data_IF_561283517058
#
_entry.id   IF_561283517058
#
_cell.length_a   1.000
_cell.length_b   1.000
_cell.length_c   1.000
_cell.angle_alpha   90.00
_cell.angle_beta   90.00
_cell.angle_gamma   90.00
#
_symmetry.space_group_name_H-M   'P 1'
#
loop_
_entity.id
_entity.type
_entity.pdbx_description
1 polymer ?
#
# COMPACT_ATOMS: atom_id res chain seq x y z
N UNK A 1 6.86 2.77 7.26
CA UNK A 1 7.22 3.70 6.60
C UNK A 1 5.86 3.73 5.30
N UNK A 2 4.86 5.13 5.93
CA UNK A 2 3.57 4.96 5.20
C UNK A 2 3.61 4.90 3.61
N UNK A 3 2.65 4.28 2.93
CA UNK A 3 2.90 4.14 1.18
C UNK A 3 2.22 5.81 0.79
N UNK A 4 1.15 6.30 1.18
CA UNK A 4 0.46 6.98 1.16
C UNK A 4 0.73 8.03 2.83
N UNK A 5 0.08 9.69 2.41
CA UNK A 5 0.22 10.53 3.48
C UNK A 5 -1.52 11.23 3.32
N UNK A 6 -2.30 11.46 4.37
CA UNK A 6 -3.64 12.39 3.71
C UNK A 6 -3.42 13.25 3.41
N UNK A 7 -2.10 13.69 3.16
CA UNK A 7 -2.22 15.19 2.14
C UNK A 7 -2.46 14.98 0.62
N UNK A 8 -1.78 13.65 0.26
CA UNK A 8 -1.62 12.52 -0.91
C UNK A 8 -2.89 12.50 -1.52
N UNK A 9 -3.65 11.75 -0.01
CA UNK A 9 -5.64 11.38 -0.63
C UNK A 9 -5.77 12.66 -0.51
N UNK A 10 -6.42 13.33 0.07
CA UNK A 10 -6.64 15.08 0.17
C UNK A 10 -6.38 15.69 -1.66
N UNK A 11 -5.02 15.57 -2.03
CA UNK A 11 -4.68 16.21 -3.32
C UNK A 11 -5.78 15.71 -4.46
N UNK A 12 -5.47 14.42 -4.36
CA UNK A 12 -5.80 13.20 -5.50
C UNK A 12 -7.48 13.03 -5.17
N UNK A 13 -8.04 13.36 -4.35
CA UNK A 13 -9.53 13.26 -4.46
C UNK A 13 -10.03 14.95 -3.86
N UNK A 14 -11.55 15.11 -3.65
CA UNK A 14 -12.31 16.12 -3.12
C UNK A 14 -11.92 15.91 -1.39
N UNK A 15 -11.47 17.28 -0.81
CA UNK A 15 -11.37 16.73 0.08
C UNK A 15 -12.85 16.95 1.28
N UNK A 16 -13.65 17.45 0.47
CA UNK A 16 -15.19 17.87 1.15
C UNK A 16 -15.82 16.43 1.03
N UNK A 17 -15.47 15.25 0.48
CA UNK A 17 -16.27 14.17 -0.11
C UNK A 17 -15.40 13.42 1.03
N UNK A 18 -13.68 13.42 1.15
CA UNK A 18 -13.73 12.87 2.50
C UNK A 18 -13.68 13.36 4.06
N UNK A 19 -13.92 14.64 3.64
CA UNK A 19 -14.67 15.27 5.51
C UNK A 19 -16.29 14.58 5.54
N UNK A 20 -17.04 15.09 4.50
CA UNK A 20 -18.42 14.45 5.06
C UNK A 20 -18.00 12.98 5.42
N UNK A 21 -16.95 12.36 4.64
CA UNK A 21 -17.51 10.50 4.98
C UNK A 21 -16.49 10.01 6.94
N UNK A 22 -15.69 10.92 6.83
CA UNK A 22 -14.77 11.12 7.95
C UNK A 22 -16.09 11.42 9.22
N UNK A 23 -16.33 12.68 8.91
CA UNK A 23 -17.09 13.24 10.26
C UNK A 23 -18.69 12.41 10.22
N UNK A 24 -18.87 11.97 11.60
CA UNK A 24 -20.03 11.61 11.90
C UNK A 24 -20.94 12.37 12.20
N UNK A 25 -20.68 13.51 12.66
CA UNK A 25 -21.42 14.74 13.58
C UNK A 25 -22.52 15.19 12.25
N UNK A 26 -23.95 15.06 13.16
CA UNK A 26 -24.93 15.88 12.84
C UNK A 26 -25.77 16.86 13.59
N UNK A 27 -25.34 18.10 12.72
CA UNK A 27 -24.97 18.75 12.06
C UNK A 27 -23.61 18.62 11.75
N UNK A 28 -22.81 18.44 9.94
CA UNK A 28 -21.64 18.55 10.02
C UNK A 28 -20.68 19.35 10.62
N UNK A 29 -19.30 18.94 11.10
CA UNK A 29 -18.62 19.90 11.92
C UNK A 29 -17.25 20.83 10.93
N UNK A 30 -16.69 19.38 10.42
CA UNK A 30 -15.55 19.41 8.87
C UNK A 30 -15.55 19.63 8.12
N UNK A 31 -15.62 20.80 7.43
CA UNK A 31 -15.22 20.85 5.72
C UNK A 31 -13.89 20.65 5.70
N UNK A 32 -13.49 19.87 4.12
CA UNK A 32 -12.37 19.89 3.70
C UNK A 32 -11.11 20.66 3.78
N UNK A 33 -11.75 22.11 4.20
CA UNK A 33 -10.11 22.87 4.22
C UNK A 33 -9.92 22.59 5.84
N UNK A 34 -10.54 22.78 6.95
CA UNK A 34 -10.38 22.31 8.05
C UNK A 34 -9.92 20.84 7.81
N UNK A 35 -10.43 19.78 7.42
CA UNK A 35 -9.32 18.63 7.51
C UNK A 35 -7.87 18.47 6.57
N UNK A 36 -7.86 19.65 5.80
CA UNK A 36 -6.95 19.81 5.26
C UNK A 36 -5.58 20.63 6.12
N UNK A 37 -6.21 21.39 6.87
CA UNK A 37 -5.48 22.48 7.89
C UNK A 37 -4.52 21.39 8.86
N UNK A 38 -5.56 20.75 9.37
CA UNK A 38 -4.99 19.16 10.17
C UNK A 38 -4.41 18.60 9.53
N UNK A 39 -4.86 18.24 8.67
CA UNK A 39 -3.70 17.55 7.76
C UNK A 39 -1.97 17.36 7.49
N UNK A 40 -1.99 19.20 7.20
CA UNK A 40 -1.11 19.56 7.30
C UNK A 40 -0.08 20.31 9.04
N UNK A 41 -0.51 19.65 9.65
CA UNK A 41 -0.37 20.44 11.03
C UNK A 41 -0.43 21.84 11.28
N UNK A 42 -1.02 22.31 10.57
CA UNK A 42 -1.53 23.81 10.55
C UNK A 42 -2.17 24.39 12.03
N UNK A 43 -2.07 25.69 12.33
CA UNK A 43 -2.83 26.67 13.07
C UNK A 43 -4.22 26.23 13.01
N UNK A 44 -5.19 25.79 13.95
CA UNK A 44 -6.30 24.85 14.51
C UNK A 44 -6.93 26.44 15.39
N UNK A 45 -6.06 27.54 16.17
CA UNK A 45 -6.70 28.23 17.08
C UNK A 45 -8.04 29.43 16.57
N UNK A 46 -7.88 29.21 15.23
CA UNK A 46 -9.25 30.19 14.87
C UNK A 46 -10.67 28.96 15.18
N UNK A 47 -10.58 28.27 14.84
CA UNK A 47 -11.56 27.05 15.11
C UNK A 47 -12.35 26.67 16.54
N UNK A 48 -13.85 26.08 16.45
CA UNK A 48 -13.66 26.00 17.71
C UNK A 48 -13.43 25.07 18.79
N UNK A 49 -13.47 24.47 19.93
CA UNK A 49 -13.10 22.96 20.37
C UNK A 49 -13.65 21.68 20.09
N UNK A 50 -15.14 22.23 20.04
CA UNK A 50 -15.96 21.36 19.21
C UNK A 50 -14.91 20.76 17.70
N UNK A 51 -15.48 21.56 16.77
CA UNK A 51 -14.81 21.13 15.34
C UNK A 51 -13.26 21.34 15.19
N UNK A 52 -11.97 21.19 16.10
CA UNK A 52 -11.09 20.98 16.49
C UNK A 52 -11.04 19.31 17.07
N UNK A 53 -12.27 18.87 17.73
CA UNK A 53 -12.26 17.38 18.25
C UNK A 53 -12.91 16.68 17.23
N UNK A 54 -13.60 17.02 16.24
CA UNK A 54 -14.04 16.41 15.17
C UNK A 54 -13.31 16.16 13.95
N UNK A 55 -12.23 17.44 13.90
CA UNK A 55 -11.45 17.19 12.56
C UNK A 55 -10.65 16.43 12.91
N UNK A 56 -9.80 16.32 14.85
CA UNK A 56 -9.15 15.18 14.97
C UNK A 56 -9.59 14.03 15.14
N UNK A 57 -10.59 13.26 15.14
CA UNK A 57 -11.34 12.07 14.78
C UNK A 57 -11.86 11.92 13.74
N UNK A 58 -12.03 13.08 12.72
CA UNK A 58 -11.86 12.65 11.18
C UNK A 58 -10.77 12.25 10.62
N UNK A 59 -9.18 12.78 10.89
CA UNK A 59 -8.09 12.26 10.44
C UNK A 59 -7.65 11.16 11.03
N UNK A 60 -7.94 10.97 12.28
CA UNK A 60 -7.61 9.37 13.00
C UNK A 60 -8.35 8.37 12.22
N UNK A 61 -9.80 8.37 11.61
CA UNK A 61 -10.07 7.97 10.46
C UNK A 61 -9.12 7.82 9.12
N UNK A 62 -9.07 8.45 7.98
CA UNK A 62 -8.15 8.67 7.30
C UNK A 62 -6.61 8.30 7.35
N UNK A 63 -6.41 8.34 8.61
CA UNK A 63 -5.12 7.61 8.98
C UNK A 63 -5.20 5.99 9.24
N UNK A 64 -6.57 6.04 9.81
CA UNK A 64 -6.28 4.35 10.02
C UNK A 64 -7.13 3.57 8.72
N UNK A 65 -7.48 4.51 8.05
CA UNK A 65 -7.77 3.65 6.43
C UNK A 65 -6.68 3.41 5.59
N UNK A 66 -5.90 4.76 5.97
CA UNK A 66 -4.50 4.37 4.82
C UNK A 66 -3.62 3.29 5.68
N UNK A 67 -3.83 2.91 7.07
CA UNK A 67 -2.95 2.10 7.98
C UNK A 67 -3.23 0.52 7.29
N UNK A 68 -4.73 0.44 7.11
CA UNK A 68 -5.64 -0.90 6.57
C UNK A 68 -5.21 -1.25 4.97
N UNK A 69 -4.75 -0.32 4.02
CA UNK A 69 -4.51 0.09 3.14
C UNK A 69 -3.07 -0.93 2.82
N UNK A 70 -1.99 0.05 3.87
CA UNK A 70 -1.15 -0.36 3.83
C UNK A 70 -0.72 -1.80 4.28
N UNK A 71 -1.41 -2.49 5.29
CA UNK A 71 -0.60 -3.60 5.73
C UNK A 71 -2.02 -4.85 4.47
N UNK A 72 -2.84 -3.96 3.66
CA UNK A 72 -3.28 -5.05 2.41
C UNK A 72 -1.82 -5.04 1.88
N UNK A 73 -1.17 -3.97 1.60
CA UNK A 73 -0.19 -4.02 0.15
C UNK A 73 0.74 -5.00 0.81
N UNK A 74 1.41 -4.20 1.69
CA UNK A 74 2.27 -5.57 2.71
C UNK A 74 2.12 -6.90 2.31
N UNK A 75 0.79 -7.15 2.49
CA UNK A 75 0.67 -8.41 2.58
C UNK A 75 1.07 -9.18 1.38
N UNK A 76 0.71 -8.43 0.16
CA UNK A 76 0.75 -9.01 -1.24
C UNK A 76 2.58 -8.58 -1.48
N UNK A 77 2.99 -7.60 -1.36
CA UNK A 77 4.32 -7.66 -1.39
C UNK A 77 5.57 -8.22 -0.72
N UNK A 78 5.47 -8.51 0.30
CA UNK A 78 6.07 -9.42 1.21
C UNK A 78 6.64 -10.91 0.81
N UNK A 79 5.85 -11.35 -0.35
CA UNK A 79 5.99 -13.01 -1.36
C UNK A 79 7.00 -12.51 -1.74
N UNK A 80 7.49 -11.46 -2.74
CA UNK A 80 8.66 -11.25 -3.57
C UNK A 80 9.41 -10.14 -2.98
N UNK A 81 9.15 -9.10 -2.13
CA UNK A 81 10.28 -7.83 -2.02
C UNK A 81 10.45 -7.66 -0.54
N UNK A 82 11.20 -7.15 0.11
CA UNK A 82 11.97 -7.25 1.33
C UNK A 82 11.45 -5.73 1.55
N UNK A 83 10.33 -6.12 2.87
CA UNK A 83 9.68 -4.97 3.56
C UNK A 83 10.96 -4.55 4.62
N UNK A 84 10.67 -3.27 4.97
CA UNK A 84 10.62 -1.96 3.87
C UNK A 84 10.80 -1.44 3.02
N UNK A 85 10.11 -1.00 1.63
CA UNK A 85 10.89 -1.04 0.58
C UNK A 85 11.41 0.40 0.43
N UNK A 86 12.92 0.54 0.39
CA UNK A 86 13.75 1.89 0.23
C UNK A 86 12.91 2.88 -0.60
N UNK A 87 12.16 2.70 -1.23
CA UNK A 87 11.60 3.89 -2.68
C UNK A 87 9.88 3.25 -2.60
N UNK A 88 9.40 4.62 -2.31
CA UNK A 88 7.65 4.14 -2.40
C UNK A 88 7.20 4.77 -3.63
N UNK A 89 7.38 4.07 -5.30
CA UNK A 89 6.61 4.81 -6.42
C UNK A 89 5.59 4.96 -6.48
N UNK A 90 5.04 6.30 -7.49
CA UNK A 90 3.84 6.80 -7.39
C UNK A 90 2.43 5.75 -7.75
N UNK A 91 2.77 4.58 -8.03
CA UNK A 91 1.50 3.54 -8.37
C UNK A 91 1.02 3.05 -7.02
N UNK A 92 1.78 2.74 -6.23
CA UNK A 92 1.58 2.40 -5.05
C UNK A 92 1.06 3.94 -3.66
N UNK A 93 1.39 4.53 -4.13
CA UNK A 93 0.61 5.72 -3.51
C UNK A 93 -0.75 5.75 -4.09
N UNK A 94 -0.60 5.81 -4.88
CA UNK A 94 -1.95 5.57 -6.49
C UNK A 94 -3.02 4.96 -5.30
N UNK A 95 -2.46 3.31 -5.18
CA UNK A 95 -3.03 2.06 -4.72
C UNK A 95 -3.43 2.52 -3.18
N UNK A 96 -2.69 2.36 -2.48
CA UNK A 96 -2.97 3.02 -1.47
C UNK A 96 -4.27 4.05 -0.59
N UNK A 97 -4.03 5.26 -1.39
CA UNK A 97 -5.50 5.93 -1.74
C UNK A 97 -6.49 5.84 -2.32
N UNK A 98 -6.40 4.52 -3.48
CA UNK A 98 -8.02 3.98 -3.64
C UNK A 98 -8.35 3.10 -2.65
N UNK A 99 -7.60 2.14 -2.11
CA UNK A 99 -7.99 1.29 -1.03
C UNK A 99 -8.53 1.98 0.57
N UNK A 100 -7.48 2.78 0.42
CA UNK A 100 -8.03 3.75 1.69
C UNK A 100 -9.27 4.73 1.60
N UNK A 101 -9.58 4.92 0.55
CA UNK A 101 -10.76 5.88 -0.23
C UNK A 101 -11.95 4.69 0.00
N UNK A 102 -11.95 3.49 -0.49
CA UNK A 102 -13.14 2.18 -0.34
C UNK A 102 -13.00 2.28 0.88
N UNK A 103 -12.39 2.22 1.78
CA UNK A 103 -12.64 1.69 3.46
C UNK A 103 -13.30 2.95 4.10
N UNK A 104 -12.82 4.47 3.58
CA UNK A 104 -13.72 5.30 4.01
C UNK A 104 -15.34 5.38 3.81
N UNK A 105 -15.49 4.81 2.63
CA UNK A 105 -16.98 5.25 1.93
C UNK A 105 -17.48 3.75 3.17
N UNK A 106 -17.15 2.99 3.76
CA UNK A 106 -18.11 2.09 4.81
C UNK A 106 -18.60 0.71 3.66
N UNK A 107 -19.63 0.69 3.78
CA UNK A 107 -21.41 0.25 3.00
C UNK A 107 -21.63 0.66 2.12
N UNK A 108 -21.46 2.18 2.09
CA UNK A 108 -22.32 3.13 1.27
C UNK A 108 -21.13 3.40 -0.05
N UNK A 109 -20.65 2.65 -0.68
CA UNK A 109 -19.02 2.96 -1.58
C UNK A 109 -20.26 3.13 -3.05
N UNK A 110 -20.03 3.62 -3.80
CA UNK A 110 -20.49 3.73 -4.95
C UNK A 110 -19.81 2.52 -5.74
N UNK A 111 -20.50 2.07 -7.27
CA UNK A 111 -19.53 1.16 -8.13
C UNK A 111 -18.64 1.62 -8.37
N UNK A 112 -18.58 2.81 -8.64
CA UNK A 112 -16.83 3.61 -9.73
C UNK A 112 -15.64 2.79 -8.60
N UNK A 113 -16.11 3.11 -7.51
CA UNK A 113 -15.15 3.06 -6.47
C UNK A 113 -14.94 1.76 -5.96
N UNK A 114 -15.73 1.11 -6.12
CA UNK A 114 -15.60 -0.40 -5.61
C UNK A 114 -14.83 -0.81 -7.01
N UNK A 115 -15.17 -0.83 -8.09
CA UNK A 115 -14.29 -1.08 -9.12
C UNK A 115 -12.79 -0.82 -9.56
N UNK A 116 -12.50 0.46 -8.63
CA UNK A 116 -11.31 0.65 -8.86
C UNK A 116 -10.71 0.07 -7.78
N UNK A 117 -11.10 0.07 -6.36
CA UNK A 117 -10.85 -0.84 -5.36
C UNK A 117 -10.80 -2.63 -6.07
N UNK A 118 -11.37 -3.19 -6.89
CA UNK A 118 -11.39 -4.57 -7.27
C UNK A 118 -9.76 -4.74 -8.49
N UNK A 119 -9.79 -3.26 -9.35
CA UNK A 119 -8.52 -2.92 -10.05
C UNK A 119 -7.06 -2.85 -9.23
N UNK A 120 -6.98 -2.24 -8.15
CA UNK A 120 -6.03 -2.23 -7.25
C UNK A 120 -5.42 -3.34 -6.91
N UNK A 121 -6.42 -4.34 -6.37
CA UNK A 121 -6.31 -5.88 -5.85
C UNK A 121 -5.79 -6.70 -6.61
N UNK A 122 -6.13 -6.67 -7.90
CA UNK A 122 -5.94 -7.39 -9.10
C UNK A 122 -4.84 -6.72 -9.64
N UNK A 123 -4.33 -5.66 -9.37
CA UNK A 123 -2.83 -5.19 -10.01
C UNK A 123 -1.97 -5.55 -8.89
N UNK A 124 -2.42 -6.11 -7.86
CA UNK A 124 -1.95 -6.05 -6.42
C UNK A 124 -1.51 -7.66 -6.45
N UNK A 125 -2.41 -8.41 -6.85
CA UNK A 125 -2.05 -9.86 -7.43
C UNK A 125 -1.41 -10.56 -8.37
N UNK A 126 -1.55 -9.28 -9.24
CA UNK A 126 0.01 -9.29 -11.10
C UNK A 126 1.47 -9.11 -10.27
N UNK A 127 1.60 -8.07 -9.49
CA UNK A 127 2.27 -7.92 -8.72
C UNK A 127 3.45 -8.81 -7.93
N UNK A 128 2.46 -9.78 -6.84
CA UNK A 128 3.01 -11.20 -6.03
C UNK A 128 2.97 -12.22 -7.36
N UNK A 129 1.96 -12.07 -8.21
CA UNK A 129 2.24 -13.24 -9.22
C UNK A 129 3.65 -13.13 -9.79
N UNK A 130 4.23 -11.61 -10.08
CA UNK A 130 5.73 -11.42 -10.69
C UNK A 130 5.00 -11.19 -12.38
N UNK A 131 4.34 -11.34 -12.44
CA UNK A 131 3.26 -10.34 -13.88
C UNK A 131 3.90 -8.94 -14.04
N UNK A 132 3.93 -8.27 -13.04
CA UNK A 132 4.04 -6.43 -13.09
C UNK A 132 5.13 -6.60 -12.56
N UNK A 133 6.22 -5.53 -12.51
CA UNK A 133 7.19 -5.28 -11.37
C UNK A 133 6.85 -3.58 -11.53
N UNK A 134 7.37 -2.95 -9.98
CA UNK A 134 7.22 -1.56 -9.79
C UNK A 134 8.04 -0.97 -10.42
N UNK A 135 9.10 -1.89 -11.01
CA UNK A 135 10.13 -0.81 -11.88
C UNK A 135 11.40 -0.03 -10.73
N UNK A 136 11.14 -0.41 -9.06
CA UNK A 136 11.92 -0.48 -8.29
C UNK A 136 13.74 -0.41 -8.45
N UNK A 137 13.82 -1.34 -9.70
CA UNK A 137 15.12 -1.83 -9.73
C UNK A 137 16.53 -0.24 -10.74
N UNK A 138 16.76 0.39 -9.62
CA UNK A 138 18.42 0.92 -9.95
C UNK A 138 19.00 -0.01 -9.88
N UNK A 139 19.35 -1.16 -9.46
CA UNK A 139 20.08 -2.07 -9.43
C UNK A 139 19.53 -3.89 -9.51
N UNK A 140 19.64 -4.50 -10.34
CA UNK A 140 19.55 -5.98 -11.14
C UNK A 140 19.94 -6.73 -10.21
N UNK A 141 18.93 -6.74 -8.76
CA UNK A 141 18.41 -7.80 -8.04
C UNK A 141 17.37 -8.34 -8.21
N UNK A 142 16.88 -8.87 -9.28
CA UNK A 142 15.54 -10.12 -9.00
C UNK A 142 16.01 -11.31 -7.44
N UNK A 143 15.17 -10.88 -6.91
CA UNK A 143 15.15 -12.27 -6.19
C UNK A 143 14.88 -13.30 -6.70
N UNK A 144 15.83 -14.31 -6.84
CA UNK A 144 15.37 -15.22 -7.30
C UNK A 144 14.32 -16.67 -6.81
N UNK A 145 13.55 -16.98 -7.33
CA UNK A 145 12.73 -17.95 -6.91
C UNK A 145 13.41 -18.74 -5.90
N UNK A 146 13.00 -19.09 -4.95
CA UNK A 146 13.56 -20.30 -3.62
C UNK A 146 13.37 -21.20 -4.18
N UNK A 147 13.84 -21.92 -5.17
CA UNK A 147 13.71 -23.10 -6.10
C UNK A 147 14.73 -23.71 -6.01
N UNK A 148 15.88 -24.33 -5.05
CA UNK A 148 16.66 -24.63 -4.27
C UNK A 148 17.07 -26.17 -4.60
N UNK A 149 16.33 -26.60 -5.91
CA UNK A 149 17.22 -27.55 -6.08
C UNK A 149 18.57 -27.88 -6.40
N UNK A 150 19.51 -27.68 -5.68
CA UNK A 150 20.73 -28.53 -6.55
C UNK A 150 20.90 -29.35 -6.81
N UNK A 151 20.49 -29.67 -7.90
CA UNK A 151 21.88 -30.85 -8.70
C UNK A 151 22.80 -31.07 -8.64
N UNK A 152 23.57 -31.50 -7.37
CA UNK A 152 24.84 -32.19 -7.73
C UNK A 152 25.26 -32.81 -8.44
N UNK A 153 25.36 -33.24 -9.47
CA UNK A 153 25.72 -34.43 -10.37
C UNK A 153 27.01 -34.71 -9.43
N UNK A 154 27.37 -35.99 -8.54
CA UNK A 154 28.33 -36.28 -8.22
C UNK A 154 29.21 -37.07 -9.54
N UNK A 155 30.21 -37.16 -9.50
CA UNK A 155 31.24 -37.57 -10.53
C UNK A 155 31.04 -39.24 -10.64
N UNK A 156 31.12 -39.33 -11.93
CA UNK A 156 30.86 -40.83 -12.42
C UNK A 156 31.91 -41.59 -11.60
N UNK A 157 31.32 -42.50 -10.60
CA UNK A 157 32.19 -43.12 -10.18
C UNK A 157 32.77 -44.66 -10.79
N UNK A 158 32.82 -44.76 -12.10
CA UNK A 158 33.07 -45.61 -13.10
C UNK A 158 33.59 -45.41 -14.20
N UNK A 159 33.65 -43.79 -14.07
CA UNK A 159 34.36 -43.04 -15.51
C UNK A 159 35.89 -43.85 -15.42
N UNK A 160 36.01 -44.51 -16.90
CA UNK A 160 36.86 -44.71 -17.21
C UNK A 160 38.28 -44.35 -16.68
N UNK A 161 38.68 -42.96 -16.91
CA UNK A 161 39.73 -42.11 -16.39
C UNK A 161 39.89 -42.27 -14.65
N UNK A 162 38.88 -42.49 -13.90
CA UNK A 162 39.22 -42.38 -12.36
C UNK A 162 39.36 -44.04 -11.46
N UNK A 163 39.02 -44.83 -12.54
CA UNK A 163 39.25 -46.65 -12.79
C UNK A 163 40.72 -47.10 -12.46
N UNK A 164 41.16 -46.63 -11.44
CA UNK A 164 42.74 -46.79 -11.07
C UNK A 164 42.49 -48.40 -10.44
N UNK A 165 42.86 -49.15 -11.97
CA UNK A 165 42.99 -50.51 -12.22
C UNK A 165 43.08 -51.80 -10.83
N UNK A 166 41.88 -52.82 -11.14
CA UNK A 166 41.93 -54.02 -10.76
C UNK A 166 42.74 -54.90 -12.03
N UNK A 167 44.37 -55.19 -11.85
CA UNK A 167 44.75 -56.14 -12.25
C UNK A 167 46.17 -55.93 -11.53
#
# INVERSE_FOLDING_TARGET
MSYASALQLLARYNADEIAQRADASLPPLVDGELLRIAASAGDLSSYTAEEQAAVAAALAKVERALGDAEQTINTYLGGRYQLPLSQTPDVLERIACQIARFVLFDDAAPDQVKALYQDSIRFLEHVAAGKVQLGLASDGSTAQPSAGAEMVSGALVFARDNSKGFI
#
